data_IF_080768217434
#
_entry.id   IF_080768217434
#
_cell.length_a   1.000
_cell.length_b   1.000
_cell.length_c   1.000
_cell.angle_alpha   90.00
_cell.angle_beta   90.00
_cell.angle_gamma   90.00
#
_symmetry.space_group_name_H-M   'P 1'
#
loop_
_entity.id
_entity.type
_entity.pdbx_description
1 polymer ?
#
# COMPACT_ATOMS: atom_id res chain seq x y z
N UNK A 1 10.03 20.12 5.60
CA UNK A 1 8.77 20.28 4.65
C UNK A 1 7.47 20.67 5.15
N UNK A 2 6.74 21.91 5.12
CA UNK A 2 5.58 22.53 5.55
C UNK A 2 4.34 21.63 5.35
N UNK A 3 3.24 21.65 6.03
CA UNK A 3 2.04 20.72 6.05
C UNK A 3 1.50 20.99 4.43
N UNK A 4 1.33 21.78 3.82
CA UNK A 4 0.98 22.51 2.37
C UNK A 4 1.80 22.01 1.77
N UNK A 5 2.74 21.96 1.45
CA UNK A 5 3.93 21.35 0.07
C UNK A 5 3.97 20.01 0.42
N UNK A 6 3.88 19.32 1.90
CA UNK A 6 3.48 17.87 1.91
C UNK A 6 1.89 17.81 0.74
N UNK A 7 0.94 18.55 1.38
CA UNK A 7 -0.30 18.18 0.62
C UNK A 7 -0.55 18.18 -0.62
N UNK A 8 0.20 18.97 -1.28
CA UNK A 8 0.55 19.27 -2.66
C UNK A 8 1.04 18.06 -3.53
N UNK A 9 1.87 18.07 -2.97
CA UNK A 9 2.84 16.35 -3.35
C UNK A 9 1.67 15.40 -3.29
N UNK A 10 1.12 15.04 -2.47
CA UNK A 10 -0.19 14.16 -2.53
C UNK A 10 -0.64 14.21 -3.32
N UNK A 11 -1.91 15.48 -3.26
CA UNK A 11 -2.66 16.06 -4.16
C UNK A 11 -2.18 15.45 -5.78
N UNK A 12 -1.21 15.91 -5.72
CA UNK A 12 -0.45 15.85 -7.41
C UNK A 12 -0.12 14.35 -7.76
N UNK A 13 0.37 13.27 -7.24
CA UNK A 13 0.67 12.23 -7.02
C UNK A 13 -1.09 11.51 -7.19
N UNK A 14 -2.17 12.15 -6.62
CA UNK A 14 -3.25 11.09 -6.71
C UNK A 14 -3.75 11.39 -8.26
N UNK A 15 -3.54 12.58 -8.00
CA UNK A 15 -4.11 13.24 -9.69
C UNK A 15 -3.37 12.48 -10.80
N UNK A 16 -2.08 12.15 -10.74
CA UNK A 16 -1.28 11.70 -11.74
C UNK A 16 -1.60 9.75 -11.71
N UNK A 17 -2.04 9.49 -10.58
CA UNK A 17 -2.49 8.16 -10.70
C UNK A 17 -3.79 7.79 -11.39
N UNK A 18 -4.85 8.89 -10.71
CA UNK A 18 -5.94 8.93 -11.53
C UNK A 18 -6.29 8.97 -12.89
N UNK A 19 -5.07 9.84 -13.42
CA UNK A 19 -5.47 10.13 -14.78
C UNK A 19 -4.94 8.84 -15.81
N UNK A 20 -4.09 8.38 -14.95
CA UNK A 20 -3.44 6.64 -15.66
C UNK A 20 -4.57 5.61 -15.25
N UNK A 21 -5.47 5.80 -14.32
CA UNK A 21 -5.76 4.30 -13.81
C UNK A 21 -7.08 5.25 -13.23
N UNK A 22 -8.27 5.42 -14.18
CA UNK A 22 -9.43 5.84 -13.88
C UNK A 22 -10.56 5.63 -12.60
N UNK A 23 -10.58 4.16 -13.19
CA UNK A 23 -11.53 3.11 -12.34
C UNK A 23 -10.92 2.51 -11.13
N UNK A 24 -9.56 3.52 -10.45
CA UNK A 24 -8.93 2.85 -9.26
C UNK A 24 -10.22 2.98 -8.09
N UNK A 25 -10.17 2.13 -7.71
CA UNK A 25 -10.95 2.15 -6.17
C UNK A 25 -9.87 3.06 -4.48
N UNK A 26 -9.16 3.04 -4.81
CA UNK A 26 -8.46 3.59 -4.13
C UNK A 26 -7.12 3.66 -4.27
N UNK A 27 -6.34 4.92 -3.49
CA UNK A 27 -5.43 5.71 -3.66
C UNK A 27 -4.81 5.46 -2.23
N UNK A 28 -3.60 5.21 -1.90
CA UNK A 28 -2.93 5.29 -0.65
C UNK A 28 -1.89 5.42 -0.54
N UNK A 29 -1.36 6.25 0.55
CA UNK A 29 0.79 6.41 0.24
C UNK A 29 0.71 5.75 1.73
N UNK A 30 2.18 5.60 1.84
CA UNK A 30 2.32 4.83 2.93
C UNK A 30 4.04 5.03 3.39
N UNK A 31 4.81 4.13 4.30
CA UNK A 31 5.83 4.48 4.60
C UNK A 31 6.60 6.03 5.30
N UNK A 32 7.76 6.28 5.23
CA UNK A 32 8.26 7.37 6.17
C UNK A 32 7.74 8.80 5.50
N UNK A 33 8.10 8.89 4.41
CA UNK A 33 6.98 10.19 3.72
C UNK A 33 5.82 10.02 4.66
N UNK A 34 4.60 9.24 4.41
CA UNK A 34 3.58 9.63 4.88
C UNK A 34 3.16 9.57 6.46
N UNK A 35 4.53 9.45 6.85
CA UNK A 35 4.08 9.39 8.53
C UNK A 35 4.97 10.45 8.87
N UNK A 36 5.41 11.47 7.80
CA UNK A 36 5.86 12.86 8.40
C UNK A 36 7.43 12.30 8.91
N UNK A 37 8.19 11.48 8.30
CA UNK A 37 9.14 11.35 9.08
C UNK A 37 10.65 11.13 8.06
N UNK A 38 10.22 11.95 7.45
CA UNK A 38 10.72 12.09 5.41
C UNK A 38 12.08 12.56 5.75
N UNK A 39 12.84 12.59 5.16
CA UNK A 39 14.70 13.03 4.99
C UNK A 39 14.30 13.56 3.43
N UNK A 40 15.21 14.72 3.62
CA UNK A 40 14.92 15.12 1.88
C UNK A 40 15.10 14.73 0.54
N UNK A 41 15.43 13.45 0.62
CA UNK A 41 15.72 11.96 -0.39
C UNK A 41 14.67 11.34 -0.16
N UNK A 42 13.26 11.50 0.87
CA UNK A 42 13.08 10.17 1.03
C UNK A 42 11.87 10.08 -0.35
N UNK A 43 11.38 9.00 -1.04
CA UNK A 43 10.51 8.48 -2.01
C UNK A 43 9.20 8.50 -1.31
N UNK A 44 8.32 8.57 -2.28
CA UNK A 44 7.21 8.54 -1.56
C UNK A 44 6.42 6.89 -2.76
N UNK A 45 6.11 6.57 -1.03
CA UNK A 45 5.11 5.23 -1.41
C UNK A 45 3.94 5.47 -1.44
N UNK A 46 3.60 4.86 -2.98
CA UNK A 46 2.20 4.26 -3.33
C UNK A 46 1.60 3.34 -3.58
N UNK A 47 0.52 3.05 -3.12
CA UNK A 47 -0.25 1.74 -3.15
C UNK A 47 -1.91 2.06 -3.61
N UNK A 48 -2.14 1.61 -4.88
CA UNK A 48 -3.27 1.59 -5.63
C UNK A 48 -4.01 0.31 -5.24
N UNK A 49 -5.34 0.20 -5.38
CA UNK A 49 -6.11 -0.54 -5.31
C UNK A 49 -7.34 -0.65 -6.16
N UNK A 50 -7.20 -1.51 -7.10
CA UNK A 50 -8.02 -1.62 -8.54
C UNK A 50 -9.14 -2.67 -8.61
N UNK A 51 -10.30 -2.56 -9.55
CA UNK A 51 -11.12 -3.40 -9.57
C UNK A 51 -10.79 -4.44 -9.81
N UNK A 52 -11.71 -5.99 -9.33
CA UNK A 52 -10.86 -7.14 -10.11
C UNK A 52 -10.25 -6.79 -11.50
N UNK A 53 -9.65 -7.82 -12.01
CA UNK A 53 -9.32 -8.28 -13.13
C UNK A 53 -8.08 -6.67 -13.78
N UNK A 54 -8.11 -5.80 -13.49
CA UNK A 54 -7.66 -4.34 -14.15
C UNK A 54 -6.74 -4.76 -13.62
N UNK A 55 -5.42 -4.51 -14.15
CA UNK A 55 -4.18 -4.03 -14.49
C UNK A 55 -3.60 -2.91 -14.59
N UNK A 56 -2.38 -2.54 -13.94
CA UNK A 56 -1.75 -1.72 -14.51
C UNK A 56 -0.78 -1.72 -15.73
N UNK A 57 -1.07 -1.01 -16.79
CA UNK A 57 -0.67 -1.49 -18.29
C UNK A 57 0.75 -1.19 -18.40
N UNK A 58 1.28 0.19 -18.14
CA UNK A 58 2.61 0.39 -17.83
C UNK A 58 3.15 0.98 -16.37
N UNK A 59 3.60 0.09 -15.28
CA UNK A 59 3.86 0.66 -14.05
C UNK A 59 4.94 1.03 -14.18
N UNK A 60 6.05 1.29 -14.99
CA UNK A 60 7.27 1.98 -14.71
C UNK A 60 7.02 3.39 -15.52
N UNK A 61 6.18 3.71 -16.50
CA UNK A 61 6.01 4.90 -17.07
C UNK A 61 4.56 5.63 -15.80
N UNK A 62 3.81 4.97 -15.57
CA UNK A 62 3.33 5.59 -14.55
C UNK A 62 4.40 6.15 -13.29
N UNK A 63 4.94 5.30 -12.62
CA UNK A 63 6.03 5.60 -11.65
C UNK A 63 6.94 6.70 -12.22
N UNK A 64 7.32 6.66 -13.40
CA UNK A 64 8.26 8.26 -14.22
C UNK A 64 6.99 9.23 -14.35
N UNK A 65 5.84 9.17 -14.39
CA UNK A 65 5.51 10.00 -14.60
C UNK A 65 4.90 11.37 -13.28
N UNK A 66 4.87 9.94 -11.95
CA UNK A 66 4.51 10.88 -10.49
C UNK A 66 5.74 11.46 -10.36
N UNK A 67 6.84 10.65 -10.33
CA UNK A 67 8.20 11.39 -10.25
C UNK A 67 8.51 12.34 -10.73
N UNK A 68 8.63 12.51 -11.82
CA UNK A 68 8.81 14.07 -12.84
C UNK A 68 7.31 14.73 -12.19
N UNK A 69 6.42 14.66 -12.18
CA UNK A 69 5.39 16.20 -11.35
C UNK A 69 5.77 16.30 -10.28
N UNK A 70 5.97 15.43 -9.22
CA UNK A 70 6.28 15.52 -7.46
C UNK A 70 7.73 16.12 -7.51
N UNK A 71 8.61 16.02 -8.63
CA UNK A 71 9.84 16.01 -8.21
C UNK A 71 10.67 15.40 -7.08
N UNK A 72 10.20 14.24 -7.02
CA UNK A 72 10.75 12.90 -6.01
C UNK A 72 10.91 12.04 -6.66
N UNK A 73 11.67 10.72 -6.26
CA UNK A 73 11.60 9.64 -6.15
C UNK A 73 9.97 9.00 -6.18
N UNK A 74 9.36 7.97 -6.98
CA UNK A 74 8.06 7.43 -6.28
C UNK A 74 8.32 5.74 -6.72
N UNK A 75 7.57 5.05 -6.00
CA UNK A 75 6.98 3.77 -5.98
C UNK A 75 5.77 3.39 -5.84
N UNK A 76 5.11 2.51 -7.01
CA UNK A 76 3.94 2.07 -7.00
C UNK A 76 3.55 0.84 -7.12
N UNK A 77 2.97 0.04 -5.84
CA UNK A 77 2.63 -1.17 -6.17
C UNK A 77 1.37 -1.24 -6.21
N UNK A 78 0.82 -2.62 -6.51
CA UNK A 78 -0.79 -2.90 -6.61
C UNK A 78 -1.00 -3.97 -5.45
N UNK A 79 -1.87 -2.75 -4.43
CA UNK A 79 -2.33 -3.56 -2.83
C UNK A 79 -2.93 -4.94 -2.92
N UNK A 80 -3.46 -5.12 -4.21
CA UNK A 80 -4.02 -6.91 -4.17
C UNK A 80 -2.60 -7.78 -3.82
N UNK A 81 -1.39 -7.20 -5.01
CA UNK A 81 -0.55 -8.16 -5.06
C UNK A 81 0.88 -8.52 -4.78
N UNK A 82 0.84 -7.59 -3.23
CA UNK A 82 1.74 -7.17 -2.32
C UNK A 82 1.56 -8.51 -1.33
N UNK A 83 2.65 -8.73 -0.32
CA UNK A 83 2.34 -9.70 0.75
C UNK A 83 1.44 -8.88 1.59
N UNK A 84 1.34 -9.76 2.45
CA UNK A 84 -0.16 -9.76 3.58
C UNK A 84 0.99 -8.61 4.75
N UNK A 85 1.71 -8.60 5.34
CA UNK A 85 2.83 -7.98 5.56
C UNK A 85 3.14 -6.21 5.51
N UNK A 86 3.22 -6.23 4.20
CA UNK A 86 2.94 -5.19 3.44
C UNK A 86 1.58 -4.43 3.30
N UNK A 87 0.61 -5.28 3.11
CA UNK A 87 -0.50 -4.67 2.51
C UNK A 87 -0.85 -4.32 4.37
N UNK A 88 -1.23 -5.03 5.40
CA UNK A 88 -1.18 -4.67 6.77
C UNK A 88 -0.71 -3.18 7.02
N UNK A 89 1.06 -2.84 7.00
CA UNK A 89 1.71 -1.96 6.77
C UNK A 89 0.64 -0.46 6.03
N UNK A 90 -0.21 -0.75 4.97
CA UNK A 90 -0.88 0.55 4.19
C UNK A 90 -2.22 0.57 4.55
N UNK A 91 -2.58 -0.53 5.14
CA UNK A 91 -3.71 -0.37 5.84
C UNK A 91 -4.25 -0.05 6.87
N UNK A 92 -3.01 -0.06 8.04
CA UNK A 92 -2.83 0.17 9.21
C UNK A 92 -2.28 1.30 9.51
N UNK A 93 -0.86 2.19 8.49
CA UNK A 93 -0.02 2.97 8.76
C UNK A 93 -0.39 4.02 7.57
N UNK A 94 -0.92 3.87 6.77
CA UNK A 94 -0.43 4.59 5.29
C UNK A 94 -2.40 5.40 5.78
N UNK A 95 -2.24 6.70 4.63
CA UNK A 95 -3.06 7.59 4.45
C UNK A 95 -4.03 7.31 2.75
N UNK A 96 -5.07 7.23 3.71
CA UNK A 96 -6.01 7.05 1.94
C UNK A 96 -6.11 8.75 1.58
N UNK A 97 -5.49 8.81 0.35
CA UNK A 97 -5.99 9.86 -0.86
C UNK A 97 -7.67 9.86 -1.77
N UNK A 98 -7.37 8.49 -1.59
CA UNK A 98 -9.06 8.60 -3.09
C UNK A 98 -9.55 7.44 -2.24
N UNK A 99 -10.86 6.99 -2.69
CA UNK A 99 -11.76 6.31 -2.70
C UNK A 99 -12.78 6.32 -3.64
N UNK A 100 -13.40 5.23 -4.58
CA UNK A 100 -14.25 5.95 -5.48
C UNK A 100 -15.57 5.48 -4.64
N UNK A 101 -15.71 4.42 -4.10
CA UNK A 101 -16.68 3.40 -3.81
C UNK A 101 -16.57 3.29 -2.11
N UNK A 102 -17.01 3.71 -0.80
CA UNK A 102 -16.14 3.62 0.30
C UNK A 102 -16.48 2.29 0.79
N UNK A 103 -17.52 1.64 0.68
CA UNK A 103 -18.49 -0.06 0.81
C UNK A 103 -17.41 -0.80 0.62
N UNK A 104 -17.32 -0.65 -1.00
CA UNK A 104 -16.08 -1.43 -1.77
C UNK A 104 -15.11 -1.53 -0.84
N UNK A 105 -14.11 -0.50 -1.18
CA UNK A 105 -12.97 -0.55 -0.27
C UNK A 105 -12.43 -1.29 1.00
N UNK A 106 -14.36 -0.21 2.19
CA UNK A 106 -13.95 -0.88 3.32
C UNK A 106 -14.12 -2.60 3.01
N UNK A 107 -15.22 -3.10 2.77
CA UNK A 107 -15.24 -4.76 2.64
C UNK A 107 -14.12 -5.30 1.57
N UNK A 108 -13.30 -4.57 1.26
CA UNK A 108 -12.00 -5.27 0.58
C UNK A 108 -10.72 -5.32 1.89
N UNK A 109 -10.87 -4.03 2.24
CA UNK A 109 -9.65 -3.90 3.71
C UNK A 109 -10.17 -5.01 4.46
N UNK A 110 -11.32 -4.92 5.38
CA UNK A 110 -11.79 -6.30 5.90
C UNK A 110 -11.46 -7.31 5.64
N UNK A 111 -11.57 -7.99 4.39
CA UNK A 111 -10.89 -9.50 4.12
C UNK A 111 -9.84 -9.14 4.09
N UNK A 112 -9.04 -8.16 3.43
CA UNK A 112 -7.27 -8.26 3.65
C UNK A 112 -6.79 -8.73 5.31
N UNK A 113 -7.34 -8.06 6.16
CA UNK A 113 -6.85 -7.91 7.62
C UNK A 113 -7.35 -8.95 8.09
N UNK A 114 -8.49 -9.55 8.11
CA UNK A 114 -8.79 -10.94 8.06
C UNK A 114 -8.17 -11.96 7.75
N UNK A 115 -7.85 -12.45 6.70
CA UNK A 115 -6.59 -13.16 6.15
C UNK A 115 -5.31 -12.81 6.86
N UNK A 116 -4.83 -11.61 7.12
CA UNK A 116 -3.44 -11.31 7.72
C UNK A 116 -3.92 -11.88 9.77
N UNK A 117 -4.68 -11.61 9.78
CA UNK A 117 -5.34 -12.44 11.30
C UNK A 117 -4.66 -13.62 11.14
N UNK A 118 -5.46 -14.28 10.18
CA UNK A 118 -5.84 -15.78 10.29
C UNK A 118 -4.11 -16.46 10.10
N UNK A 119 -2.95 -15.94 8.99
CA UNK A 119 -1.95 -15.97 8.91
C UNK A 119 -0.92 -16.05 9.98
N UNK A 120 -1.45 -14.97 10.96
CA UNK A 120 -0.30 -14.84 12.09
C UNK A 120 -0.77 -16.05 12.92
N UNK A 121 -2.22 -16.09 13.64
CA UNK A 121 -2.53 -17.44 14.13
C UNK A 121 -1.67 -18.97 13.76
N UNK A 122 -2.08 -18.84 12.56
CA UNK A 122 -0.96 -20.29 11.54
C UNK A 122 0.81 -20.35 12.30
N UNK A 123 1.14 -19.29 12.05
CA UNK A 123 2.74 -18.84 12.61
C UNK A 123 2.83 -19.39 14.03
N UNK A 124 1.78 -18.23 14.87
CA UNK A 124 2.10 -18.53 16.44
C UNK A 124 1.87 -19.77 16.58
N UNK A 125 0.85 -20.78 15.95
CA UNK A 125 0.46 -22.50 16.10
C UNK A 125 2.28 -23.19 15.54
N UNK A 126 2.60 -22.39 14.57
CA UNK A 126 3.49 -23.12 13.99
C UNK A 126 5.63 -23.45 15.36
N UNK A 127 5.09 -21.83 15.68
CA UNK A 127 6.08 -21.30 16.54
C UNK A 127 6.52 -22.00 18.03
N UNK A 128 4.83 -22.44 17.98
CA UNK A 128 4.38 -22.73 19.25
C UNK A 128 4.96 -24.50 19.47
N UNK A 129 4.45 -25.04 18.44
CA UNK A 129 4.72 -26.66 18.33
C UNK A 129 6.60 -27.29 18.29
N UNK A 130 6.98 -25.73 17.96
CA UNK A 130 8.60 -25.76 17.53
C UNK A 130 8.76 -25.85 19.03
N UNK A 131 8.45 -24.92 19.75
CA UNK A 131 9.10 -24.51 20.99
C UNK A 131 8.50 -25.49 22.33
N UNK A 132 7.42 -26.52 21.78
CA UNK A 132 6.97 -27.81 22.94
C UNK A 132 7.63 -28.66 22.12
N UNK A 133 7.80 -29.46 21.02
CA UNK A 133 8.38 -30.37 20.70
C UNK A 133 10.23 -30.38 20.47
N UNK A 134 10.94 -29.18 20.38
CA UNK A 134 12.28 -28.80 20.32
C UNK A 134 12.43 -29.32 18.48
N UNK A 135 11.59 -29.70 17.83
CA UNK A 135 11.71 -30.15 16.54
C UNK A 135 11.04 -29.34 15.75
N UNK A 136 11.91 -29.04 14.46
CA UNK A 136 11.24 -27.62 13.62
C UNK A 136 9.81 -28.81 12.86
N UNK A 137 8.93 -27.70 12.65
CA UNK A 137 7.53 -27.78 11.78
C UNK A 137 8.13 -28.43 10.00
N UNK A 138 7.32 -29.39 10.13
CA UNK A 138 7.32 -30.34 8.58
C UNK A 138 9.19 -31.24 8.60
N UNK A 139 9.19 -32.10 9.73
CA UNK A 139 9.59 -32.63 9.97
C UNK A 139 9.91 -33.95 9.81
#
# INVERSE_FOLDING_TARGET
MIQSERQAIFDTARDTVLAALPEAWAVYVYGSFARGEDWPDSDLDIAVLLPPEQRIPDLLKLIGDISKHIRRDADVVDLRSVGDVLRREVLESGRTLFESDPEKVLAWEASAMSRYAHYREEVRGILDDFRRTGIGYGK
#
